data_IF_583275192194
#
_entry.id   IF_583275192194
#
_cell.length_a   1.000
_cell.length_b   1.000
_cell.length_c   1.000
_cell.angle_alpha   90.00
_cell.angle_beta   90.00
_cell.angle_gamma   90.00
#
_symmetry.space_group_name_H-M   'P 1'
#
loop_
_entity.id
_entity.type
_entity.pdbx_description
1 polymer ?
#
# COMPACT_ATOMS: atom_id res chain seq x y z
N UNK A 1 8.40 24.44 -22.48
CA UNK A 1 7.54 24.35 -21.00
C UNK A 1 7.89 22.70 -20.52
N UNK A 2 8.73 21.75 -21.10
CA UNK A 2 9.07 20.53 -20.38
C UNK A 2 10.62 20.62 -19.79
N UNK A 3 11.19 21.62 -20.11
CA UNK A 3 12.37 21.90 -19.92
C UNK A 3 12.51 22.72 -18.15
N UNK A 4 11.15 23.50 -18.11
CA UNK A 4 11.49 24.40 -16.61
C UNK A 4 11.03 22.88 -16.16
N UNK A 5 10.32 22.46 -15.75
CA UNK A 5 9.69 21.08 -15.08
C UNK A 5 10.92 20.19 -14.61
N UNK A 6 11.78 20.10 -15.34
CA UNK A 6 12.82 19.33 -15.03
C UNK A 6 13.93 19.66 -13.95
N UNK A 7 14.25 21.14 -14.12
CA UNK A 7 15.27 21.95 -13.58
C UNK A 7 14.74 21.96 -12.40
N UNK A 8 13.66 22.06 -12.20
CA UNK A 8 12.93 22.29 -10.51
C UNK A 8 12.78 21.04 -9.58
N UNK A 9 12.92 20.01 -10.49
CA UNK A 9 12.87 18.00 -10.26
C UNK A 9 14.17 18.33 -9.65
N UNK A 10 15.46 18.67 -9.90
CA UNK A 10 16.52 18.76 -10.00
C UNK A 10 16.98 19.31 -8.77
N UNK A 11 16.58 20.38 -8.35
CA UNK A 11 17.10 21.53 -7.29
C UNK A 11 15.45 21.57 -6.12
N UNK A 12 15.25 20.25 -6.05
CA UNK A 12 14.49 19.52 -4.48
C UNK A 12 14.90 18.95 -3.86
N UNK A 13 16.19 19.44 -2.94
CA UNK A 13 16.84 18.81 -2.18
C UNK A 13 16.12 18.18 -0.96
N UNK A 14 14.69 18.04 -1.02
CA UNK A 14 13.62 17.13 -0.19
C UNK A 14 13.64 15.90 -1.16
N UNK A 15 13.71 16.29 -2.44
CA UNK A 15 13.04 14.80 -3.03
C UNK A 15 13.88 13.62 -2.60
N UNK A 16 15.24 13.55 -2.03
CA UNK A 16 15.88 12.11 -1.35
C UNK A 16 15.03 11.49 -0.60
N UNK A 17 14.41 13.06 0.20
CA UNK A 17 13.92 12.23 1.60
C UNK A 17 12.42 12.27 1.43
N UNK A 18 12.05 12.30 0.19
CA UNK A 18 10.39 12.12 -0.25
C UNK A 18 10.48 10.70 -0.61
N UNK A 19 11.61 10.43 -1.30
CA UNK A 19 11.42 8.35 -1.70
C UNK A 19 12.16 7.72 -0.83
N UNK A 20 12.53 8.25 0.01
CA UNK A 20 13.63 7.04 0.89
C UNK A 20 13.02 6.08 1.19
N UNK A 21 13.53 4.82 1.19
CA UNK A 21 12.39 3.85 1.62
C UNK A 21 13.15 2.94 2.63
N UNK A 22 13.60 4.12 3.68
CA UNK A 22 13.74 3.46 5.35
C UNK A 22 12.95 4.50 6.48
N UNK A 23 13.14 3.72 7.16
CA UNK A 23 12.96 4.29 8.44
C UNK A 23 13.46 6.19 8.41
N UNK A 24 12.79 7.21 8.92
CA UNK A 24 14.01 8.06 8.99
C UNK A 24 14.80 8.01 10.52
N UNK A 25 16.51 8.80 10.37
CA UNK A 25 17.24 8.66 10.96
C UNK A 25 17.39 9.97 11.45
N UNK A 26 17.97 10.31 12.82
CA UNK A 26 18.77 11.29 13.18
C UNK A 26 19.33 12.49 11.99
N UNK A 27 20.30 11.98 11.35
CA UNK A 27 20.99 12.47 10.57
C UNK A 27 20.08 12.94 9.53
N UNK A 28 18.17 12.79 9.53
CA UNK A 28 17.57 13.23 8.57
C UNK A 28 16.88 14.50 8.90
N UNK A 29 17.05 14.82 10.53
CA UNK A 29 16.23 15.75 11.37
C UNK A 29 17.30 16.85 11.05
N UNK A 30 18.32 16.73 11.08
CA UNK A 30 19.84 17.65 10.88
C UNK A 30 19.71 18.04 9.12
N UNK A 31 19.41 17.29 8.32
CA UNK A 31 19.17 17.19 7.09
C UNK A 31 18.11 18.67 6.65
N UNK A 32 17.02 18.20 7.49
CA UNK A 32 16.16 19.17 7.47
C UNK A 32 16.07 20.72 7.54
N UNK A 33 16.70 20.48 9.04
CA UNK A 33 16.90 21.98 10.23
C UNK A 33 17.77 22.90 8.86
N UNK A 34 18.63 22.78 7.80
CA UNK A 34 19.23 22.88 6.85
C UNK A 34 18.48 23.24 5.71
N UNK A 35 17.51 22.86 5.18
CA UNK A 35 15.93 23.13 4.30
C UNK A 35 15.55 24.46 5.09
N UNK A 36 14.88 24.98 4.26
CA UNK A 36 14.25 26.66 4.31
C UNK A 36 12.65 25.75 4.65
N UNK A 37 12.16 26.73 5.77
CA UNK A 37 11.32 26.28 6.36
C UNK A 37 9.34 25.87 5.26
N UNK A 38 9.48 26.54 4.55
CA UNK A 38 8.77 26.59 3.56
C UNK A 38 8.39 24.91 2.73
N UNK A 39 9.84 24.57 2.84
CA UNK A 39 9.89 23.17 1.79
C UNK A 39 9.63 21.95 3.19
N UNK A 40 9.84 21.89 4.05
CA UNK A 40 9.72 20.89 5.11
C UNK A 40 8.02 21.09 5.47
N UNK A 41 7.38 22.51 5.56
CA UNK A 41 5.83 22.43 5.93
C UNK A 41 5.59 22.11 4.89
N UNK A 42 5.58 22.00 2.83
CA UNK A 42 5.22 21.23 2.44
C UNK A 42 5.54 19.92 2.42
N UNK A 43 6.53 19.11 2.56
CA UNK A 43 6.75 17.84 3.02
C UNK A 43 5.75 17.58 4.30
N UNK A 44 5.85 17.94 5.06
CA UNK A 44 4.62 17.49 6.33
C UNK A 44 3.42 17.60 5.79
N UNK A 45 3.40 18.52 4.91
CA UNK A 45 1.80 18.26 4.12
C UNK A 45 1.35 17.55 3.46
N UNK A 46 2.04 17.00 2.51
CA UNK A 46 1.94 15.67 1.94
C UNK A 46 2.41 14.65 2.88
N UNK A 47 3.21 14.33 3.74
CA UNK A 47 2.85 13.11 4.26
C UNK A 47 1.64 12.99 5.01
N UNK A 48 1.42 14.37 6.06
CA UNK A 48 -0.27 13.92 6.34
C UNK A 48 -1.58 13.66 5.27
N UNK A 49 -1.10 14.30 4.17
CA UNK A 49 -1.75 13.63 3.05
C UNK A 49 -1.79 12.64 2.66
N UNK A 50 -0.74 11.93 2.43
CA UNK A 50 -0.73 10.83 2.14
C UNK A 50 -1.38 9.08 2.94
N UNK A 51 -1.22 10.17 4.96
CA UNK A 51 -2.37 9.37 5.66
C UNK A 51 -3.31 9.66 5.62
N UNK A 52 -4.45 10.92 4.98
CA UNK A 52 -5.97 11.07 5.01
C UNK A 52 -6.27 10.52 4.09
N UNK A 53 -5.62 10.46 2.62
CA UNK A 53 -6.12 9.71 1.38
C UNK A 53 -5.27 8.67 1.01
N UNK A 54 -4.82 7.71 1.77
CA UNK A 54 -4.20 6.83 1.22
C UNK A 54 -4.07 5.76 -0.23
N UNK A 55 -3.71 6.12 -0.67
CA UNK A 55 -3.49 5.75 -2.44
C UNK A 55 -3.44 3.69 -2.24
N UNK A 56 -3.53 3.29 -1.54
CA UNK A 56 -3.63 1.81 -1.07
C UNK A 56 -5.02 0.88 -0.60
N UNK A 57 -6.05 2.28 -0.51
CA UNK A 57 -7.35 1.85 0.02
C UNK A 57 -7.88 1.63 -1.02
N UNK A 58 -7.40 2.20 -2.29
CA UNK A 58 -8.14 1.84 -3.93
C UNK A 58 -7.41 0.38 -4.41
N UNK A 59 -6.23 0.16 -4.12
CA UNK A 59 -5.68 -1.58 -4.14
C UNK A 59 -6.32 -2.10 -2.95
N UNK A 60 -6.29 -2.02 -2.21
CA UNK A 60 -7.04 -2.46 -1.14
C UNK A 60 -8.55 -3.53 -1.56
N UNK A 61 -9.32 -2.45 -2.22
CA UNK A 61 -10.85 -2.44 -2.30
C UNK A 61 -10.62 -3.77 -3.54
N UNK A 62 -9.88 -2.89 -4.41
CA UNK A 62 -9.56 -3.70 -5.63
C UNK A 62 -9.24 -5.59 -5.27
N UNK A 63 -8.74 -5.70 -4.58
CA UNK A 63 -8.02 -6.83 -4.16
C UNK A 63 -9.43 -7.82 -3.59
N UNK A 64 -9.87 -6.78 -2.36
CA UNK A 64 -11.65 -7.50 -2.08
C UNK A 64 -12.44 -7.72 -2.96
N UNK A 65 -12.70 -6.89 -3.95
CA UNK A 65 -13.52 -6.99 -5.29
C UNK A 65 -13.24 -8.70 -5.41
N UNK A 66 -11.79 -8.61 -6.37
CA UNK A 66 -11.56 -9.62 -6.76
C UNK A 66 -11.38 -10.83 -6.03
N UNK A 67 -11.19 -10.98 -4.92
CA UNK A 67 -11.12 -12.16 -3.69
C UNK A 67 -12.55 -12.59 -3.17
N UNK A 68 -13.60 -11.37 -3.38
CA UNK A 68 -14.81 -11.96 -2.67
C UNK A 68 -15.43 -12.43 -4.41
N UNK A 69 -15.43 -11.85 -5.53
CA UNK A 69 -15.85 -12.37 -6.71
C UNK A 69 -15.22 -14.09 -7.16
N UNK A 70 -14.22 -14.10 -7.09
CA UNK A 70 -13.53 -15.39 -6.60
C UNK A 70 -14.23 -16.01 -5.79
N UNK A 71 -14.11 -16.21 -4.81
CA UNK A 71 -14.86 -17.03 -3.62
C UNK A 71 -16.20 -16.99 -4.04
N UNK A 72 -16.95 -16.34 -4.62
CA UNK A 72 -18.71 -16.22 -4.66
C UNK A 72 -18.10 -17.39 -6.13
N UNK A 73 -17.89 -17.44 -7.11
CA UNK A 73 -17.56 -18.31 -8.09
C UNK A 73 -17.27 -19.33 -7.66
N UNK A 74 -16.09 -19.65 -6.76
CA UNK A 74 -16.10 -21.12 -6.21
C UNK A 74 -16.96 -21.91 -5.58
N UNK A 75 -17.86 -21.13 -4.65
CA UNK A 75 -18.83 -21.61 -3.85
C UNK A 75 -19.98 -22.16 -5.02
N UNK A 76 -20.20 -21.62 -5.81
CA UNK A 76 -21.05 -21.41 -6.72
C UNK A 76 -21.06 -23.09 -7.79
N UNK A 77 -19.92 -23.02 -8.02
CA UNK A 77 -18.71 -24.16 -8.77
C UNK A 77 -19.51 -25.65 -7.88
N UNK A 78 -18.94 -25.61 -6.36
CA UNK A 78 -18.63 -26.43 -5.99
C UNK A 78 -20.18 -26.91 -5.26
N UNK A 79 -21.22 -26.09 -5.35
CA UNK A 79 -22.56 -26.18 -4.82
C UNK A 79 -23.27 -27.41 -6.46
N UNK A 80 -22.99 -26.44 -7.51
CA UNK A 80 -23.03 -27.17 -8.68
C UNK A 80 -22.78 -28.63 -9.04
N UNK A 81 -21.53 -29.00 -8.52
CA UNK A 81 -20.50 -30.19 -8.60
C UNK A 81 -21.28 -30.66 -7.21
N UNK A 82 -21.75 -30.56 -6.27
CA UNK A 82 -22.76 -31.21 -5.24
C UNK A 82 -23.79 -31.45 -6.14
N UNK A 83 -24.68 -30.65 -6.48
CA UNK A 83 -26.43 -30.94 -6.82
C UNK A 83 -25.61 -31.76 -7.82
N UNK A 84 -24.93 -31.83 -8.93
CA UNK A 84 -24.73 -33.12 -9.91
C UNK A 84 -24.52 -34.44 -9.39
N UNK A 85 -23.15 -34.00 -8.60
CA UNK A 85 -23.23 -35.30 -7.74
C UNK A 85 -24.33 -36.30 -7.03
N UNK A 86 -25.02 -35.31 -6.34
CA UNK A 86 -26.21 -36.17 -5.79
C UNK A 86 -27.64 -36.55 -6.49
N UNK A 87 -27.73 -36.01 -7.93
CA UNK A 87 -28.75 -36.52 -8.94
C UNK A 87 -28.09 -37.73 -9.43
N UNK A 88 -28.85 -38.64 -9.04
CA UNK A 88 -28.83 -40.09 -10.00
C UNK A 88 -29.24 -39.83 -11.40
N UNK A 89 -29.96 -39.05 -12.14
CA UNK A 89 -29.88 -39.30 -13.26
C UNK A 89 -29.17 -38.50 -13.74
N UNK A 90 -27.76 -37.70 -13.33
CA UNK A 90 -26.96 -37.20 -13.96
C UNK A 90 -25.24 -38.06 -13.91
N UNK A 91 -25.70 -39.00 -13.67
CA UNK A 91 -24.39 -39.72 -13.45
C UNK A 91 -24.37 -40.68 -14.57
N UNK A 92 -25.31 -41.32 -15.01
CA UNK A 92 -25.42 -42.15 -16.29
C UNK A 92 -24.76 -41.58 -17.33
N UNK A 93 -24.53 -39.94 -18.00
CA UNK A 93 -23.67 -39.41 -18.57
C UNK A 93 -22.42 -39.35 -18.82
N UNK A 94 -21.67 -39.68 -17.56
CA UNK A 94 -20.20 -38.96 -17.44
C UNK A 94 -19.53 -40.35 -16.57
N UNK A 95 -18.37 -40.76 -17.02
CA UNK A 95 -17.91 -41.59 -16.65
C UNK A 95 -17.01 -41.51 -15.23
N UNK A 96 -17.34 -42.02 -14.53
CA UNK A 96 -17.09 -41.66 -12.65
C UNK A 96 -15.47 -41.65 -12.79
N UNK A 97 -14.80 -42.09 -13.64
CA UNK A 97 -13.59 -42.05 -13.59
C UNK A 97 -12.51 -40.75 -14.02
N UNK A 98 -13.35 -40.17 -15.53
CA UNK A 98 -13.19 -38.95 -16.26
C UNK A 98 -13.85 -37.86 -15.25
N UNK A 99 -15.03 -37.63 -14.26
CA UNK A 99 -15.24 -36.66 -13.73
C UNK A 99 -14.18 -36.59 -12.45
N UNK A 100 -14.19 -37.54 -11.75
CA UNK A 100 -12.97 -37.51 -10.61
C UNK A 100 -11.69 -36.73 -10.72
N UNK A 101 -11.21 -37.38 -12.01
CA UNK A 101 -9.94 -36.71 -12.74
C UNK A 101 -10.08 -34.79 -12.77
N UNK A 102 -11.36 -34.35 -13.32
CA UNK A 102 -11.30 -33.32 -13.53
C UNK A 102 -11.97 -32.55 -12.41
N UNK A 103 -12.44 -33.18 -11.39
CA UNK A 103 -12.84 -32.87 -10.18
C UNK A 103 -11.62 -32.39 -9.21
N UNK A 104 -10.21 -33.33 -9.65
CA UNK A 104 -8.67 -33.69 -8.82
C UNK A 104 -8.24 -32.26 -9.52
N UNK A 105 -8.15 -32.08 -10.86
CA UNK A 105 -7.31 -30.89 -11.38
C UNK A 105 -7.89 -29.37 -11.19
N UNK A 106 -9.75 -29.33 -11.25
CA UNK A 106 -10.23 -28.68 -10.98
C UNK A 106 -10.07 -27.94 -9.46
N UNK A 107 -10.13 -28.79 -8.44
CA UNK A 107 -9.70 -28.39 -7.02
C UNK A 107 -8.55 -27.72 -7.03
N UNK A 108 -7.31 -28.39 -7.76
CA UNK A 108 -5.74 -27.86 -7.44
C UNK A 108 -6.03 -26.43 -7.88
N UNK A 109 -6.17 -26.54 -9.05
CA UNK A 109 -6.30 -24.79 -9.96
C UNK A 109 -7.09 -23.40 -9.04
N UNK A 110 -8.22 -24.06 -8.33
CA UNK A 110 -9.21 -23.73 -7.69
C UNK A 110 -8.44 -23.25 -6.13
N UNK A 111 -7.71 -24.14 -5.43
CA UNK A 111 -6.60 -23.90 -4.04
C UNK A 111 -5.67 -23.18 -4.42
N UNK A 112 -4.87 -23.44 -5.74
CA UNK A 112 -3.91 -22.65 -5.73
C UNK A 112 -3.94 -21.40 -6.21
N UNK A 113 -5.18 -20.82 -6.83
CA UNK A 113 -5.27 -19.26 -7.48
C UNK A 113 -6.08 -18.80 -5.85
N UNK A 114 -6.88 -19.65 -4.85
CA UNK A 114 -7.22 -19.16 -3.54
C UNK A 114 -6.20 -18.53 -2.78
N UNK A 115 -5.02 -19.31 -2.89
CA UNK A 115 -3.98 -19.06 -2.07
C UNK A 115 -3.35 -17.88 -2.79
N UNK A 116 -3.12 -18.05 -3.76
CA UNK A 116 -2.16 -16.69 -4.43
C UNK A 116 -3.02 -15.48 -4.21
N UNK A 117 -4.34 -15.33 -4.54
CA UNK A 117 -4.72 -14.28 -3.99
C UNK A 117 -4.84 -14.24 -2.48
N UNK A 118 -5.07 -14.71 -1.33
CA UNK A 118 -4.94 -14.76 0.16
C UNK A 118 -3.26 -14.05 0.58
N UNK A 119 -2.09 -14.52 0.01
CA UNK A 119 -1.04 -13.99 -0.24
C UNK A 119 -0.54 -12.80 -0.62
N UNK A 120 -0.99 -12.42 -1.82
CA UNK A 120 -1.12 -11.22 -2.73
C UNK A 120 -1.70 -10.04 -1.73
N UNK A 121 -2.80 -10.86 -0.63
CA UNK A 121 -3.65 -9.58 -0.11
C UNK A 121 -3.00 -9.59 1.04
N UNK A 122 -2.11 -10.50 1.95
CA UNK A 122 -0.91 -10.63 3.04
C UNK A 122 0.05 -9.72 2.59
N UNK A 123 0.59 -9.57 1.50
CA UNK A 123 1.47 -8.79 1.29
C UNK A 123 1.18 -7.18 0.79
N UNK A 124 0.13 -6.96 0.60
CA UNK A 124 -0.61 -5.58 0.21
C UNK A 124 -0.89 -5.28 1.63
N UNK A 125 -1.43 -5.87 2.42
CA UNK A 125 -1.82 -4.98 3.97
C UNK A 125 -0.08 -4.91 4.56
N UNK A 126 0.33 -5.92 4.81
CA UNK A 126 1.67 -5.60 5.30
C UNK A 126 2.21 -4.60 4.59
N UNK A 127 2.48 -4.17 3.42
CA UNK A 127 3.03 -2.90 2.44
C UNK A 127 2.35 -1.94 3.21
N UNK A 128 1.23 -1.97 3.18
CA UNK A 128 0.04 -0.67 3.88
C UNK A 128 0.55 -0.43 4.98
N UNK A 129 0.37 -1.19 5.78
CA UNK A 129 1.00 -0.91 7.52
C UNK A 129 2.64 -0.49 7.67
N UNK A 130 3.49 -1.04 7.13
CA UNK A 130 4.77 -0.62 7.28
C UNK A 130 4.59 0.60 6.52
N UNK A 131 3.70 1.01 5.08
CA UNK A 131 4.12 2.53 4.49
C UNK A 131 3.55 3.38 5.25
N UNK A 132 2.33 3.32 6.39
CA UNK A 132 1.33 4.06 7.23
C UNK A 132 2.58 4.45 8.01
N UNK A 133 3.20 3.69 8.76
CA UNK A 133 4.20 3.42 9.77
C UNK A 133 5.33 4.69 9.83
N UNK A 134 5.95 4.32 8.63
CA UNK A 134 6.82 5.24 8.18
C UNK A 134 6.37 6.48 8.19
N UNK A 135 5.38 6.60 7.09
CA UNK A 135 4.96 8.17 7.26
C UNK A 135 4.49 8.49 8.38
N UNK A 136 4.10 8.23 9.42
CA UNK A 136 3.77 8.78 10.70
C UNK A 136 4.83 9.43 11.32
N UNK A 137 6.61 8.05 11.25
CA UNK A 137 7.49 8.54 11.72
C UNK A 137 7.93 10.03 10.92
N UNK A 138 8.04 10.10 9.30
CA UNK A 138 8.55 11.10 9.08
C UNK A 138 7.89 11.86 9.22
N UNK A 139 6.44 12.24 9.88
CA UNK A 139 5.80 13.10 10.22
C UNK A 139 6.55 13.93 11.43
N UNK A 140 6.82 12.75 12.68
CA UNK A 140 7.58 13.12 13.63
C UNK A 140 8.84 13.91 13.37
N UNK A 141 9.38 13.72 12.80
CA UNK A 141 10.77 14.21 12.14
C UNK A 141 10.54 15.76 11.87
N UNK A 142 9.60 15.96 10.65
CA UNK A 142 9.28 17.00 10.14
C UNK A 142 8.52 18.11 11.25
N UNK A 143 8.08 17.37 12.12
CA UNK A 143 7.61 18.59 13.10
C UNK A 143 8.67 18.77 14.11
N UNK A 144 9.72 18.15 14.53
CA UNK A 144 10.69 18.26 15.41
C UNK A 144 11.57 19.11 15.22
N UNK A 145 12.00 18.66 13.00
CA UNK A 145 12.97 19.92 12.38
C UNK A 145 12.26 21.04 12.51
N UNK A 146 10.87 21.34 12.78
CA UNK A 146 10.20 22.59 12.47
C UNK A 146 10.01 23.36 13.76
N UNK A 147 10.36 22.63 14.41
CA UNK A 147 10.32 23.07 16.32
C UNK A 147 11.66 23.28 16.40
N UNK A 148 12.76 22.82 15.69
CA UNK A 148 14.14 23.16 16.09
C UNK A 148 14.82 24.95 15.10
N UNK A 149 13.86 24.66 14.16
CA UNK A 149 14.16 25.72 13.25
C UNK A 149 13.51 27.19 13.84
N UNK A 150 12.21 26.82 14.80
CA UNK A 150 11.53 27.96 15.20
C UNK A 150 11.99 29.02 16.44
N UNK A 151 12.65 27.72 17.45
CA UNK A 151 13.88 27.67 18.52
C UNK A 151 14.85 28.76 18.12
N UNK A 152 15.33 28.14 16.70
CA UNK A 152 17.02 29.33 16.40
C UNK A 152 15.82 30.43 15.92
N UNK A 153 15.17 30.35 14.96
CA UNK A 153 14.57 31.64 14.64
C UNK A 153 14.22 32.89 15.99
N UNK A 154 13.92 32.41 16.79
CA UNK A 154 13.74 33.15 18.03
C UNK A 154 15.03 33.70 18.80
N UNK A 155 16.18 32.62 18.90
CA UNK A 155 17.21 33.14 19.13
C UNK A 155 17.79 33.78 18.38
N UNK A 156 17.64 33.96 17.12
CA UNK A 156 18.21 34.85 16.54
C UNK A 156 18.09 36.38 15.99
N UNK A 157 16.81 36.88 16.53
CA UNK A 157 16.55 38.34 16.89
C UNK A 157 16.54 38.91 17.60
N UNK A 158 17.81 39.47 17.85
CA UNK A 158 18.51 40.59 18.78
C UNK A 158 18.17 42.21 18.72
N UNK A 159 16.81 42.26 19.25
CA UNK A 159 16.24 43.80 19.05
C UNK A 159 14.89 44.05 19.29
N UNK A 160 14.20 43.56 20.27
CA UNK A 160 13.40 43.71 20.94
C UNK A 160 13.82 44.37 22.64
N UNK A 161 14.51 45.50 22.53
CA UNK A 161 14.51 46.21 23.74
C UNK A 161 13.37 47.50 23.71
#
# INVERSE_FOLDING_TARGET
MLTARISYAADDSVRPLRCRPGKPREEDVEKLMVVPRTLVVGLLEEKEQDLREPHWERLMNFVSIIGGSFAMWASLLLAMASFVAGDPRMQDHVSLQEAGQIHGEAAWFVGGLAYFLVVFAGSVQIRAILFRHRTRQWIKVCKQALEIQELNAELYVPGAR
#
